data_IF_755687357958
#
_entry.id   IF_755687357958
#
_cell.length_a   1.000
_cell.length_b   1.000
_cell.length_c   1.000
_cell.angle_alpha   90.00
_cell.angle_beta   90.00
_cell.angle_gamma   90.00
#
_symmetry.space_group_name_H-M   'P 1'
#
loop_
_entity.id
_entity.type
_entity.pdbx_description
1 polymer ?
#
# COMPACT_ATOMS: atom_id res chain seq x y z
N UNK A 1 15.88 8.82 0.50
CA UNK A 1 14.36 8.80 1.03
C UNK A 1 14.11 7.14 0.88
N UNK A 2 13.63 6.38 1.94
CA UNK A 2 13.51 5.04 2.14
C UNK A 2 12.46 4.93 1.33
N UNK A 3 12.02 3.48 0.56
CA UNK A 3 10.96 3.27 0.22
C UNK A 3 9.54 3.07 1.14
N UNK A 4 9.77 2.94 2.45
CA UNK A 4 8.74 3.28 3.26
C UNK A 4 8.25 4.44 4.12
N UNK A 5 9.18 5.15 3.39
CA UNK A 5 8.90 6.96 3.08
C UNK A 5 7.89 7.57 2.53
N UNK A 6 8.27 6.60 1.01
CA UNK A 6 7.81 7.27 -0.11
C UNK A 6 6.31 6.44 0.22
N UNK A 7 6.29 5.00 0.19
CA UNK A 7 4.71 4.99 0.05
C UNK A 7 3.99 5.00 1.24
N UNK A 8 4.40 5.70 2.27
CA UNK A 8 3.99 6.50 3.40
C UNK A 8 3.30 7.76 3.31
N UNK A 9 3.95 7.96 2.52
CA UNK A 9 3.56 9.96 1.75
C UNK A 9 2.69 10.02 0.63
N UNK A 10 3.00 8.94 -0.21
CA UNK A 10 1.70 8.02 -1.21
C UNK A 10 0.25 8.47 -0.55
N UNK A 11 0.37 7.42 0.41
CA UNK A 11 -0.78 6.82 1.45
C UNK A 11 -1.55 8.10 1.86
N UNK A 12 -0.47 8.92 2.85
CA UNK A 12 -0.98 10.03 3.61
C UNK A 12 -1.82 11.18 2.71
N UNK A 13 -1.69 11.08 1.46
CA UNK A 13 -2.62 12.09 0.38
C UNK A 13 -4.11 11.27 0.20
N UNK A 14 -3.96 10.81 0.36
CA UNK A 14 -5.34 9.93 0.75
C UNK A 14 -5.29 9.14 -0.49
N UNK A 15 -4.49 8.62 -1.32
CA UNK A 15 -4.04 7.76 -2.49
C UNK A 15 -4.14 6.65 -1.80
N UNK A 16 -4.46 5.43 -2.31
CA UNK A 16 -4.36 4.14 -2.45
C UNK A 16 -3.36 3.31 -3.50
N UNK A 17 -2.75 1.84 -3.21
CA UNK A 17 -1.61 1.74 -4.00
C UNK A 17 -1.63 -0.27 -3.92
N UNK A 18 -1.75 -0.50 -4.98
CA UNK A 18 -1.43 -1.90 -5.46
C UNK A 18 -0.07 -2.28 -5.37
N UNK A 19 -0.08 -3.69 -5.24
CA UNK A 19 1.52 -3.86 -5.57
C UNK A 19 2.48 -3.51 -7.31
N UNK A 20 0.97 -3.47 -7.77
CA UNK A 20 1.47 -3.53 -9.71
C UNK A 20 2.22 -1.38 -9.42
N UNK A 21 1.34 -1.20 -8.95
CA UNK A 21 1.25 0.54 -8.98
C UNK A 21 2.66 1.19 -8.04
N UNK A 22 3.16 0.43 -6.97
CA UNK A 22 4.14 0.45 -5.95
C UNK A 22 5.58 -0.40 -6.95
N UNK A 23 5.32 -0.72 -7.70
CA UNK A 23 6.44 -1.42 -9.08
C UNK A 23 7.00 -0.41 -9.88
N UNK A 24 5.65 0.20 -10.41
CA UNK A 24 5.74 1.53 -11.47
C UNK A 24 6.25 2.56 -10.99
N UNK A 25 5.54 3.00 -10.01
CA UNK A 25 5.85 4.59 -9.07
C UNK A 25 7.20 4.38 -8.27
N UNK A 26 7.77 3.49 -7.53
CA UNK A 26 9.00 3.48 -6.25
C UNK A 26 9.27 2.41 -6.69
N UNK A 27 9.17 1.74 -7.57
CA UNK A 27 10.34 0.30 -8.40
C UNK A 27 10.33 -0.44 -6.74
N UNK A 28 8.85 -0.59 -5.89
CA UNK A 28 9.01 -1.53 -4.37
C UNK A 28 7.87 -2.96 -4.71
N UNK A 29 8.94 -3.97 -5.01
CA UNK A 29 8.85 -5.29 -5.58
C UNK A 29 8.29 -5.52 -4.48
N UNK A 30 8.49 -5.40 -2.97
CA UNK A 30 8.03 -5.90 -1.63
C UNK A 30 6.74 -5.60 -1.39
N UNK A 31 5.84 -4.75 -1.74
CA UNK A 31 4.89 -3.69 -1.00
C UNK A 31 4.40 -4.01 0.22
N UNK A 32 4.02 -5.86 0.39
CA UNK A 32 3.26 -6.01 1.36
C UNK A 32 4.27 -6.15 2.70
N UNK A 33 5.87 -6.34 2.96
CA UNK A 33 7.00 -6.00 3.36
C UNK A 33 6.72 -4.84 3.66
N UNK A 34 6.44 -3.42 2.94
CA UNK A 34 6.58 -2.21 3.82
C UNK A 34 5.34 -2.15 4.37
N UNK A 35 4.10 -2.64 4.26
CA UNK A 35 3.05 -2.41 4.34
C UNK A 35 2.99 -2.97 6.43
N UNK A 36 3.56 -4.00 6.32
CA UNK A 36 3.55 -4.59 7.36
C UNK A 36 4.70 -4.12 8.40
N UNK A 37 5.51 -3.30 7.69
CA UNK A 37 6.57 -2.15 8.88
C UNK A 37 6.03 -1.70 9.15
N UNK A 38 5.20 -0.66 8.54
CA UNK A 38 3.76 1.01 8.43
C UNK A 38 3.39 0.36 9.78
N UNK A 39 2.39 -0.62 9.52
CA UNK A 39 1.67 -1.14 10.40
C UNK A 39 2.52 -1.34 12.04
N UNK A 40 3.54 -2.12 11.59
CA UNK A 40 4.38 -2.20 12.95
C UNK A 40 4.75 -0.78 13.45
N UNK A 41 4.74 0.17 12.84
CA UNK A 41 4.92 1.38 13.25
C UNK A 41 4.17 2.78 13.57
N UNK A 42 2.53 2.09 13.65
CA UNK A 42 1.51 2.03 14.36
C UNK A 42 0.25 2.98 13.43
N UNK A 43 0.31 2.87 12.26
CA UNK A 43 -0.36 3.37 10.98
C UNK A 43 -1.34 2.12 10.76
N UNK A 44 -2.46 3.08 10.53
CA UNK A 44 -3.79 2.09 10.20
C UNK A 44 -4.07 2.14 8.76
N UNK A 45 -3.57 0.84 8.13
CA UNK A 45 -3.15 0.73 6.63
C UNK A 45 -4.03 -0.55 6.76
N UNK A 46 -5.55 -0.16 5.74
CA UNK A 46 -6.35 -1.12 5.64
C UNK A 46 -5.72 -1.79 3.67
N UNK A 47 -6.49 -3.46 4.17
CA UNK A 47 -5.91 -3.96 2.77
C UNK A 47 -7.36 -4.12 2.05
N UNK A 48 -7.98 -3.77 0.84
CA UNK A 48 -8.91 -4.50 0.35
C UNK A 48 -8.95 -5.20 -0.88
N UNK A 49 -9.26 -6.55 -0.58
CA UNK A 49 -9.26 -7.52 -2.08
C UNK A 49 -9.68 -7.15 -3.36
N UNK A 50 -8.95 -6.84 -4.17
CA UNK A 50 -9.24 -6.80 -5.86
C UNK A 50 -9.44 -7.93 -6.19
N UNK A 51 -10.51 -7.97 -6.88
CA UNK A 51 -10.58 -8.97 -7.89
C UNK A 51 -9.89 -8.59 -9.30
N UNK A 52 -9.42 -9.78 -9.63
CA UNK A 52 -8.49 -9.64 -11.24
C UNK A 52 -9.48 -9.43 -12.63
N UNK A 53 -9.44 -8.72 -12.80
CA UNK A 53 -10.66 -8.38 -14.13
C UNK A 53 -10.18 -9.17 -15.40
N UNK A 54 -9.56 -10.49 -15.25
CA UNK A 54 -8.79 -11.20 -16.25
C UNK A 54 -9.26 -12.33 -15.50
N UNK A 55 -10.19 -12.82 -14.38
CA UNK A 55 -10.56 -14.17 -14.02
C UNK A 55 -9.56 -14.65 -13.12
N UNK A 56 -8.02 -14.18 -13.24
CA UNK A 56 -7.07 -14.85 -12.55
C UNK A 56 -6.47 -14.88 -11.01
N UNK A 57 -7.63 -14.59 -10.25
CA UNK A 57 -7.55 -14.53 -8.72
C UNK A 57 -7.45 -12.53 -8.21
N UNK A 58 -7.27 -12.94 -6.98
CA UNK A 58 -7.22 -10.91 -6.40
C UNK A 58 -6.02 -10.51 -6.26
N UNK A 59 -5.99 -9.40 -6.20
CA UNK A 59 -4.66 -8.76 -5.43
C UNK A 59 -5.09 -7.87 -3.81
N UNK A 60 -4.21 -7.34 -3.51
CA UNK A 60 -4.56 -6.32 -2.30
C UNK A 60 -4.61 -5.05 -3.25
N UNK A 61 -5.26 -4.14 -2.61
CA UNK A 61 -4.98 -2.63 -2.33
C UNK A 61 -5.04 -1.96 -1.20
N UNK A 62 -4.46 -1.06 -0.90
CA UNK A 62 -3.71 -0.58 0.46
C UNK A 62 -4.14 0.96 0.27
N UNK A 63 -4.62 1.04 1.29
CA UNK A 63 -5.10 2.34 2.07
C UNK A 63 -4.65 2.98 3.51
N UNK A 64 -4.89 4.08 3.59
CA UNK A 64 -4.51 4.69 5.13
C UNK A 64 -6.09 4.72 5.89
N UNK A 65 -5.82 4.61 6.46
CA UNK A 65 -7.16 4.49 7.39
C UNK A 65 -7.02 6.01 8.23
N UNK A 66 -8.17 6.69 7.97
CA UNK A 66 -7.78 8.19 8.55
C UNK A 66 -7.17 8.33 10.13
N UNK A 67 -6.15 8.97 9.70
CA UNK A 67 -5.36 9.37 11.03
C UNK A 67 -5.86 10.00 11.98
N UNK A 68 -6.22 9.07 13.34
CA UNK A 68 -6.88 9.25 14.48
C UNK A 68 -5.43 10.49 15.07
N UNK A 69 -5.85 11.81 14.65
CA UNK A 69 -5.26 12.78 15.08
C UNK A 69 -5.92 13.36 16.24
#
# INVERSE_FOLDING_TARGET
MSTDTLILNYLKQGNSITQFEAIELFRCYRLSAVIHRLRGAGYQIKSHRQPNTNGGGAFSRYELDEVLV
#
